data_IF_298329677212
#
_entry.id   IF_298329677212
#
_cell.length_a   1.000
_cell.length_b   1.000
_cell.length_c   1.000
_cell.angle_alpha   90.00
_cell.angle_beta   90.00
_cell.angle_gamma   90.00
#
_symmetry.space_group_name_H-M   'P 1'
#
loop_
_entity.id
_entity.type
_entity.pdbx_description
1 polymer ?
#
# COMPACT_ATOMS: atom_id res chain seq x y z
N UNK A 1 67.38 -9.35 21.84
CA UNK A 1 67.06 -7.44 22.62
C UNK A 1 65.36 -7.85 22.32
N UNK A 2 64.77 -8.07 23.30
CA UNK A 2 63.22 -8.06 22.94
C UNK A 2 62.36 -6.76 21.77
N UNK A 3 61.08 -7.17 20.93
CA UNK A 3 60.45 -5.82 21.15
C UNK A 3 59.36 -6.96 20.78
N UNK A 4 58.05 -7.45 21.43
CA UNK A 4 56.58 -8.12 21.26
C UNK A 4 55.66 -6.75 21.18
N UNK A 5 54.56 -7.32 20.20
CA UNK A 5 53.00 -6.54 20.50
C UNK A 5 53.06 -5.64 20.47
N UNK A 6 52.44 -5.00 19.07
CA UNK A 6 50.95 -4.15 19.13
C UNK A 6 50.33 -4.11 17.82
N UNK A 7 48.85 -4.85 18.45
CA UNK A 7 47.49 -4.88 18.54
C UNK A 7 47.19 -3.87 17.13
N UNK A 8 46.26 -4.48 16.03
CA UNK A 8 45.10 -5.46 16.15
C UNK A 8 44.24 -4.42 16.41
N UNK A 9 43.13 -4.42 15.40
CA UNK A 9 41.86 -3.70 15.57
C UNK A 9 41.79 -2.03 14.96
N UNK A 10 41.55 -1.89 13.94
CA UNK A 10 41.13 -1.01 13.42
C UNK A 10 39.76 -1.50 12.49
N UNK A 11 38.57 -2.00 13.33
CA UNK A 11 37.44 -2.27 12.89
C UNK A 11 36.13 -1.19 13.63
N UNK A 12 36.53 0.12 13.51
CA UNK A 12 35.86 0.90 13.58
C UNK A 12 34.56 1.30 13.37
N UNK A 13 33.25 0.53 13.52
CA UNK A 13 32.35 1.53 13.56
C UNK A 13 31.83 2.57 12.40
N UNK A 14 31.23 1.53 11.48
CA UNK A 14 30.02 1.79 11.07
C UNK A 14 28.60 1.06 11.29
N UNK A 15 27.87 0.94 12.23
CA UNK A 15 27.19 0.95 12.66
C UNK A 15 25.92 2.29 12.34
N UNK A 16 25.65 2.77 11.35
CA UNK A 16 24.45 3.54 11.52
C UNK A 16 23.65 2.44 11.46
N UNK A 17 22.61 2.48 13.15
CA UNK A 17 21.43 2.54 13.21
C UNK A 17 20.54 2.91 12.53
N UNK A 18 19.91 1.88 11.76
CA UNK A 18 18.70 2.36 10.45
C UNK A 18 18.06 2.48 11.94
N UNK A 19 17.76 3.77 12.21
CA UNK A 19 17.13 4.09 13.51
C UNK A 19 16.02 5.24 12.78
N UNK A 20 15.19 4.63 11.30
CA UNK A 20 14.01 4.83 10.96
C UNK A 20 12.95 5.52 11.96
N UNK A 21 13.04 6.55 11.88
CA UNK A 21 12.31 7.94 12.70
C UNK A 21 10.48 6.55 12.48
N UNK A 22 9.96 6.61 13.73
CA UNK A 22 8.87 5.94 13.58
C UNK A 22 7.54 6.59 12.31
N UNK A 23 7.60 5.94 10.98
CA UNK A 23 6.79 6.87 10.44
C UNK A 23 5.22 6.93 10.75
N UNK A 24 4.65 7.98 11.23
CA UNK A 24 3.65 8.00 11.66
C UNK A 24 2.13 6.95 11.22
N UNK A 25 1.35 6.44 12.01
CA UNK A 25 0.77 5.24 11.47
C UNK A 25 -0.34 6.37 10.63
N UNK A 26 -0.71 5.74 9.79
CA UNK A 26 -1.58 6.63 8.75
C UNK A 26 -3.03 6.10 9.32
N UNK A 27 -3.96 7.15 9.41
CA UNK A 27 -5.28 6.69 9.40
C UNK A 27 -6.02 5.86 8.08
N UNK A 28 -7.03 5.33 8.46
CA UNK A 28 -7.87 4.53 7.85
C UNK A 28 -7.96 5.45 6.19
N UNK A 29 -8.57 6.34 6.08
CA UNK A 29 -9.07 7.22 5.24
C UNK A 29 -7.17 7.90 4.58
N UNK A 30 -6.60 8.06 5.15
CA UNK A 30 -4.96 8.53 4.95
C UNK A 30 -4.47 7.07 3.77
N UNK A 31 -4.39 5.90 4.13
CA UNK A 31 -3.82 4.31 4.06
C UNK A 31 -4.85 4.03 2.55
N UNK A 32 -5.95 4.85 2.57
CA UNK A 32 -6.95 4.32 1.41
C UNK A 32 -6.66 5.48 0.11
N UNK A 33 -6.54 6.85 0.62
CA UNK A 33 -5.76 7.67 0.06
C UNK A 33 -4.57 6.98 -0.76
N UNK A 34 -3.87 6.77 -0.03
CA UNK A 34 -1.80 5.98 -0.31
C UNK A 34 -2.38 5.16 -1.49
N UNK A 35 -3.27 4.16 -1.40
CA UNK A 35 -3.39 2.98 -2.08
C UNK A 35 -4.01 3.37 -3.17
N UNK A 36 -5.02 4.53 -3.39
CA UNK A 36 -6.06 4.95 -4.36
C UNK A 36 -4.83 5.47 -5.57
N UNK A 37 -4.01 6.62 -4.85
CA UNK A 37 -2.88 7.24 -5.61
C UNK A 37 -1.67 6.29 -6.11
N UNK A 38 -1.23 5.55 -5.47
CA UNK A 38 -0.59 4.32 -5.96
C UNK A 38 -0.86 3.87 -7.18
N UNK A 39 -2.26 3.42 -6.87
CA UNK A 39 -3.20 2.85 -7.99
C UNK A 39 -3.62 3.56 -9.47
N UNK A 40 -3.63 4.77 -9.28
CA UNK A 40 -3.64 5.99 -10.24
C UNK A 40 -2.31 5.87 -10.97
N UNK A 41 -1.23 6.14 -10.59
CA UNK A 41 0.04 6.45 -10.44
C UNK A 41 0.70 5.15 -11.28
N UNK A 42 0.13 3.80 -11.36
CA UNK A 42 0.45 2.45 -11.84
C UNK A 42 1.77 1.87 -10.62
N UNK A 43 1.68 2.30 -9.70
CA UNK A 43 2.62 2.63 -8.43
C UNK A 43 2.18 1.09 -7.85
N UNK A 44 2.15 0.06 -8.91
CA UNK A 44 2.02 -1.28 -7.81
C UNK A 44 2.74 -1.97 -6.53
N UNK A 45 3.73 -1.56 -6.82
CA UNK A 45 4.81 -1.93 -5.50
C UNK A 45 4.18 -0.98 -3.85
N UNK A 46 4.09 -0.07 -4.44
CA UNK A 46 3.77 0.88 -3.35
C UNK A 46 2.29 0.67 -2.91
N UNK A 47 1.43 0.46 -4.13
CA UNK A 47 0.23 0.01 -3.79
C UNK A 47 0.11 -1.32 -3.01
N UNK A 48 0.87 -2.68 -3.18
CA UNK A 48 1.73 -3.93 -2.81
C UNK A 48 1.48 -3.86 -0.97
N UNK A 49 2.14 -2.48 -1.15
CA UNK A 49 3.19 -2.31 0.49
C UNK A 49 2.23 -2.05 1.53
N UNK A 50 0.86 -1.25 0.76
CA UNK A 50 -0.61 -1.01 1.81
C UNK A 50 -1.27 -1.82 2.17
N UNK A 51 -1.24 -2.96 1.49
CA UNK A 51 -1.88 -4.02 1.94
C UNK A 51 -2.22 -4.48 3.35
N UNK A 52 -3.29 -4.97 3.71
CA UNK A 52 -2.89 -5.68 5.21
C UNK A 52 -2.00 -6.90 5.11
N UNK A 53 -1.34 -7.20 6.56
CA UNK A 53 -0.22 -8.12 6.38
C UNK A 53 -1.02 -9.61 6.08
N UNK A 54 -2.41 -9.75 6.36
CA UNK A 54 -2.96 -10.85 6.22
C UNK A 54 -2.94 -11.19 4.61
N UNK A 55 -3.49 -10.19 3.86
CA UNK A 55 -3.13 -9.74 2.47
C UNK A 55 -2.19 -10.28 1.58
N UNK A 56 -0.67 -9.63 2.51
CA UNK A 56 0.04 -9.83 1.84
C UNK A 56 0.49 -11.43 2.36
N UNK A 57 -0.05 -11.71 2.89
CA UNK A 57 0.71 -13.31 3.38
C UNK A 57 -0.14 -14.18 2.35
N UNK A 58 -1.72 -13.64 2.03
CA UNK A 58 -2.18 -14.26 0.83
C UNK A 58 -1.81 -14.42 -0.51
N UNK A 59 -1.66 -13.02 -1.33
CA UNK A 59 -1.17 -13.34 -2.49
C UNK A 59 0.33 -12.47 -2.48
N UNK A 60 1.00 -13.21 -3.06
CA UNK A 60 2.57 -12.59 -3.55
C UNK A 60 2.24 -11.53 -4.21
N UNK A 61 3.22 -10.61 -3.95
CA UNK A 61 3.43 -8.95 -5.00
C UNK A 61 3.26 -9.41 -6.36
N UNK A 62 4.01 -10.02 -7.21
CA UNK A 62 4.14 -10.61 -8.44
C UNK A 62 2.56 -10.95 -8.86
N UNK A 63 1.56 -11.51 -7.91
CA UNK A 63 0.52 -12.08 -8.11
C UNK A 63 -0.71 -10.97 -8.32
N UNK A 64 -0.01 -9.98 -7.31
CA UNK A 64 -0.79 -9.06 -7.37
C UNK A 64 -0.91 -8.23 -8.24
N UNK A 65 0.46 -7.57 -8.65
CA UNK A 65 0.63 -7.03 -9.56
C UNK A 65 -0.15 -7.56 -11.17
N UNK A 66 0.49 -9.21 -11.31
CA UNK A 66 -0.71 -9.81 -12.50
C UNK A 66 -2.11 -9.57 -12.33
N UNK A 67 -2.86 -10.00 -11.04
CA UNK A 67 -4.52 -9.78 -11.29
C UNK A 67 -4.65 -8.71 -11.39
N UNK A 68 -4.14 -7.10 -10.98
CA UNK A 68 -4.60 -5.60 -11.73
C UNK A 68 -3.99 -5.67 -12.95
N UNK A 69 -3.22 -5.92 -13.52
CA UNK A 69 -2.68 -5.70 -14.58
C UNK A 69 -3.69 -6.48 -15.63
N UNK A 70 -3.87 -7.53 -15.59
CA UNK A 70 -5.05 -8.16 -16.06
C UNK A 70 -6.58 -7.74 -16.14
N UNK A 71 -6.40 -7.43 -14.91
CA UNK A 71 -8.12 -6.98 -14.87
C UNK A 71 -7.99 -5.27 -15.46
N UNK A 72 -7.39 -4.44 -15.51
CA UNK A 72 -6.85 -3.54 -16.58
C UNK A 72 -7.53 -3.67 -18.26
N UNK A 73 -6.35 -4.53 -18.43
CA UNK A 73 -6.06 -5.20 -19.79
C UNK A 73 -7.79 -5.97 -20.37
N UNK A 74 -8.33 -6.65 -19.59
CA UNK A 74 -9.35 -7.83 -19.57
C UNK A 74 -10.56 -6.01 -20.01
N UNK A 75 -10.63 -5.15 -19.30
CA UNK A 75 -11.94 -4.31 -18.95
C UNK A 75 -11.38 -2.70 -20.07
N UNK A 76 -10.00 -2.92 -20.79
CA UNK A 76 -9.11 -1.80 -21.60
C UNK A 76 -9.10 -0.73 -21.14
N UNK A 77 -9.10 -0.49 -19.70
CA UNK A 77 -8.76 0.56 -19.08
C UNK A 77 -7.31 1.30 -19.05
N UNK A 78 -7.42 1.94 -20.07
CA UNK A 78 -6.13 3.32 -20.09
C UNK A 78 -6.15 4.44 -19.32
N UNK A 79 -6.82 4.49 -18.55
CA UNK A 79 -6.58 5.79 -17.37
C UNK A 79 -7.46 5.18 -16.45
N UNK A 80 -6.97 5.71 -15.41
CA UNK A 80 -8.10 5.78 -13.57
C UNK A 80 -7.24 7.11 -13.18
N UNK A 81 -8.18 7.85 -12.22
CA UNK A 81 -8.50 8.89 -11.91
C UNK A 81 -9.34 8.71 -11.23
N UNK A 82 -8.32 9.41 -9.45
CA UNK A 82 -9.08 9.43 -8.13
C UNK A 82 -10.07 10.96 -7.96
N UNK A 83 -11.71 10.92 -8.25
CA UNK A 83 -11.94 12.14 -7.81
C UNK A 83 -12.29 12.24 -6.40
N UNK A 84 -12.35 11.88 -5.40
CA UNK A 84 -13.02 11.70 -4.22
C UNK A 84 -12.71 10.96 -3.35
N UNK A 85 -12.06 10.85 -1.83
CA UNK A 85 -11.90 10.36 -0.81
C UNK A 85 -12.53 10.73 0.02
N UNK A 86 -13.53 9.54 0.97
CA UNK A 86 -14.47 10.73 1.78
C UNK A 86 -13.80 9.65 3.14
N UNK A 87 -14.35 10.56 4.13
CA UNK A 87 -14.12 9.79 5.66
C UNK A 87 -14.75 8.59 5.94
N UNK A 88 -13.44 8.09 6.87
CA UNK A 88 -13.62 6.60 7.01
C UNK A 88 -14.98 6.06 7.70
N UNK A 89 -16.14 5.31 7.51
CA UNK A 89 -16.93 4.37 8.23
C UNK A 89 -16.07 3.58 8.91
N UNK A 90 -16.12 3.54 10.33
CA UNK A 90 -15.64 2.72 11.43
C UNK A 90 -16.52 1.67 12.39
N UNK A 91 -16.21 0.61 11.85
CA UNK A 91 -17.01 -0.36 12.57
C UNK A 91 -16.65 -0.16 14.13
N UNK A 92 -17.56 -0.66 15.22
CA UNK A 92 -18.20 -0.45 16.41
C UNK A 92 -16.32 -0.79 16.94
N UNK A 93 -16.00 -1.51 16.93
CA UNK A 93 -14.73 -1.90 17.41
C UNK A 93 -13.38 -1.28 17.08
N UNK A 94 -13.96 -0.23 15.68
CA UNK A 94 -12.45 0.60 15.54
C UNK A 94 -11.05 0.07 15.03
N UNK A 95 -11.33 -1.17 14.18
CA UNK A 95 -10.33 -2.09 13.56
C UNK A 95 -10.44 -2.39 12.58
N UNK A 96 -11.79 -2.09 11.90
CA UNK A 96 -12.15 -2.52 10.36
C UNK A 96 -13.07 -0.85 10.18
N UNK A 97 -12.87 -0.90 9.04
CA UNK A 97 -12.62 0.58 8.11
C UNK A 97 -13.84 0.24 6.81
N UNK A 98 -14.51 1.20 6.47
CA UNK A 98 -14.99 0.92 4.78
C UNK A 98 -14.70 2.63 4.43
N UNK A 99 -13.83 2.94 3.57
CA UNK A 99 -13.24 4.16 3.02
C UNK A 99 -14.11 4.46 1.70
N UNK A 100 -15.03 5.58 1.27
CA UNK A 100 -15.75 5.31 0.57
C UNK A 100 -15.16 6.16 -0.65
N UNK A 101 -15.01 6.03 -2.29
CA UNK A 101 -14.58 6.90 -3.32
C UNK A 101 -14.85 6.98 -4.11
N UNK A 102 -14.90 7.81 -5.40
CA UNK A 102 -15.51 8.04 -6.42
C UNK A 102 -13.75 8.16 -7.65
N UNK A 103 -13.63 7.38 -8.82
CA UNK A 103 -13.26 7.66 -9.18
C UNK A 103 -13.22 7.87 -11.27
N UNK A 104 -12.77 8.12 -11.89
CA UNK A 104 -13.22 8.10 -13.32
C UNK A 104 -12.05 6.85 -14.16
N UNK A 105 -12.83 5.86 -14.90
CA UNK A 105 -12.31 5.47 -15.50
C UNK A 105 -11.81 5.21 -16.95
N UNK A 106 -10.89 5.98 -18.16
CA UNK A 106 -11.00 5.85 -19.20
C UNK A 106 -10.97 4.50 -19.82
N UNK A 107 -11.83 4.06 -21.02
CA UNK A 107 -11.21 3.07 -21.53
C UNK A 107 -10.40 3.49 -22.86
N UNK A 108 -9.76 2.39 -23.74
CA UNK A 108 -9.30 2.73 -24.72
C UNK A 108 -8.97 3.20 -25.92
N UNK A 109 -10.74 3.40 -26.18
CA UNK A 109 -11.65 4.11 -27.04
C UNK A 109 -11.95 5.74 -26.51
N UNK A 110 -11.35 6.03 -25.23
CA UNK A 110 -11.21 7.29 -24.62
C UNK A 110 -13.08 7.21 -24.04
N UNK A 111 -13.93 6.26 -23.66
CA UNK A 111 -14.86 6.68 -23.38
C UNK A 111 -14.48 6.70 -21.49
N UNK A 112 -15.21 7.60 -20.69
CA UNK A 112 -15.25 7.73 -19.39
C UNK A 112 -16.16 7.71 -18.95
N UNK A 113 -16.35 7.00 -17.38
CA UNK A 113 -17.26 6.45 -16.46
C UNK A 113 -16.80 6.56 -15.26
N UNK A 114 -17.19 7.35 -14.51
CA UNK A 114 -17.24 7.66 -12.88
C UNK A 114 -17.69 6.27 -12.43
N UNK A 115 -16.86 5.48 -11.43
CA UNK A 115 -17.34 4.88 -10.45
C UNK A 115 -17.67 5.11 -8.75
N UNK A 116 -18.05 4.14 -8.27
CA UNK A 116 -18.39 5.10 -7.10
C UNK A 116 -18.17 3.54 -6.05
N UNK A 117 -17.22 3.23 -5.13
CA UNK A 117 -16.75 2.17 -4.67
C UNK A 117 -16.02 2.49 -2.75
N UNK A 118 -16.15 1.20 -2.15
CA UNK A 118 -15.44 1.69 -0.94
C UNK A 118 -14.70 0.08 -0.61
N UNK A 119 -13.20 1.28 0.04
CA UNK A 119 -11.99 0.35 0.04
C UNK A 119 -12.39 -0.34 1.73
N UNK A 120 -12.29 -1.49 1.32
CA UNK A 120 -12.29 -2.43 3.13
C UNK A 120 -10.57 -2.45 4.36
N UNK A 121 -10.72 -1.98 4.70
CA UNK A 121 -9.41 -1.71 5.73
C UNK A 121 -9.85 -2.41 6.90
N UNK A 122 -8.30 -2.92 7.59
CA UNK A 122 -8.18 -3.54 8.57
C UNK A 122 -7.09 -3.16 9.73
N UNK A 123 -7.41 -3.07 10.68
CA UNK A 123 -6.00 -2.27 11.42
C UNK A 123 -5.59 -3.14 12.60
N UNK A 124 -3.99 -3.46 12.03
CA UNK A 124 -3.18 -4.70 12.58
C UNK A 124 -2.32 -4.25 13.66
N UNK A 125 -1.67 -4.45 15.01
CA UNK A 125 -1.12 -3.47 15.38
C UNK A 125 -0.36 -2.09 15.16
N UNK A 126 -1.80 -1.45 15.32
CA UNK A 126 -2.09 -0.10 15.13
C UNK A 126 -2.21 0.52 13.70
N UNK A 127 -1.52 -0.32 12.69
CA UNK A 127 -1.81 0.15 11.21
C UNK A 127 -2.65 -0.13 10.85
N UNK A 128 -3.31 0.68 9.54
CA UNK A 128 -4.48 0.13 9.00
C UNK A 128 -3.25 -0.15 7.51
N UNK A 129 -4.21 -1.13 6.85
CA UNK A 129 -4.02 -1.74 5.73
C UNK A 129 -5.39 -2.19 4.87
N UNK A 130 -5.45 -2.07 3.72
CA UNK A 130 -6.17 -2.19 3.07
C UNK A 130 -6.28 -4.15 2.54
N UNK A 131 -7.82 -4.44 3.24
CA UNK A 131 -8.12 -5.82 2.40
C UNK A 131 -8.10 -6.03 0.75
N UNK A 132 -7.22 -7.00 0.56
CA UNK A 132 -7.36 -7.70 -0.59
C UNK A 132 -6.50 -9.30 -0.57
N UNK A 133 -7.27 -9.69 -1.99
CA UNK A 133 -8.56 -9.23 -3.12
C UNK A 133 -9.66 -9.12 -1.89
N UNK A 134 -10.90 -8.07 -2.66
CA UNK A 134 -11.70 -7.46 -2.04
C UNK A 134 -12.73 -8.49 -2.19
N UNK A 135 -13.29 -8.81 -0.70
CA UNK A 135 -14.25 -9.52 -0.87
C UNK A 135 -15.53 -9.11 -1.78
N UNK A 136 -16.19 -10.46 -2.05
CA UNK A 136 -17.22 -10.31 -3.22
C UNK A 136 -18.43 -10.40 -2.34
#
# INVERSE_FOLDING_TARGET
MMRRFVLAVLLAFWLVACGGTPQPSLGAKETAEAFLKAMEGRDLATAYSLLSPDSQATIPAEKFQEMVEKAWRDTQIAGFHIESVQEAVLTASGTRASVPYAASLTTADGARTVVYNALSLVKVNERWGVIWPPVR
#
